data_IF_535706119419
#
_entry.id   IF_535706119419
#
_cell.length_a   1.000
_cell.length_b   1.000
_cell.length_c   1.000
_cell.angle_alpha   90.00
_cell.angle_beta   90.00
_cell.angle_gamma   90.00
#
_symmetry.space_group_name_H-M   'P 1'
#
loop_
_entity.id
_entity.type
_entity.pdbx_description
1 polymer ?
#
# COMPACT_ATOMS: atom_id res chain seq x y z
N UNK A 1 -2.95 7.87 19.21
CA UNK A 1 -3.56 6.54 19.93
C UNK A 1 -4.97 6.66 20.69
N UNK A 2 -5.76 6.17 19.87
CA UNK A 2 -7.05 5.90 20.70
C UNK A 2 -7.03 5.92 21.88
N UNK A 3 -7.87 6.33 22.99
CA UNK A 3 -7.58 6.29 24.35
C UNK A 3 -8.26 4.71 24.77
N UNK A 4 -8.95 4.49 23.90
CA UNK A 4 -9.66 3.19 24.21
C UNK A 4 -8.74 1.53 24.26
N UNK A 5 -7.94 1.80 22.95
CA UNK A 5 -6.91 0.62 22.72
C UNK A 5 -6.01 0.90 23.97
N UNK A 6 -5.29 2.06 24.39
CA UNK A 6 -4.43 1.83 25.81
C UNK A 6 -5.03 1.30 26.69
N UNK A 7 -6.03 1.29 26.76
CA UNK A 7 -6.83 0.98 28.35
C UNK A 7 -6.77 -0.58 27.80
N UNK A 8 -6.80 -1.52 26.93
CA UNK A 8 -7.06 -2.51 26.65
C UNK A 8 -5.63 -3.06 26.71
N UNK A 9 -4.54 -2.48 25.78
CA UNK A 9 -3.41 -3.12 26.01
C UNK A 9 -2.59 -2.56 27.80
N UNK A 10 -3.14 -1.74 28.29
CA UNK A 10 -3.17 -1.81 30.27
C UNK A 10 -3.66 -2.71 30.87
N UNK A 11 -4.35 -3.81 30.14
CA UNK A 11 -4.97 -4.33 31.18
C UNK A 11 -4.23 -5.82 31.70
N UNK A 12 -4.49 -6.00 33.15
CA UNK A 12 -3.75 -7.19 34.06
C UNK A 12 -3.04 -8.44 33.11
N UNK A 13 -1.83 -9.18 33.11
CA UNK A 13 -1.64 -10.60 32.82
C UNK A 13 -3.01 -11.74 33.15
N UNK A 14 -3.10 -12.57 32.34
CA UNK A 14 -4.39 -12.99 32.59
C UNK A 14 -5.63 -13.04 32.17
N UNK A 15 -6.06 -11.37 31.64
CA UNK A 15 -7.38 -11.29 31.92
C UNK A 15 -8.14 -11.56 30.13
N UNK A 16 -9.61 -11.82 29.62
CA UNK A 16 -9.26 -12.01 28.31
C UNK A 16 -9.31 -11.03 27.73
N UNK A 17 -9.34 -9.47 28.19
CA UNK A 17 -8.88 -8.42 27.19
C UNK A 17 -6.96 -8.48 26.94
N UNK A 18 -6.35 -8.80 27.76
CA UNK A 18 -4.88 -9.02 26.92
C UNK A 18 -4.83 -10.91 26.42
N UNK A 19 -5.94 -11.62 26.58
CA UNK A 19 -5.46 -12.49 25.33
C UNK A 19 -5.84 -11.77 24.03
N UNK A 20 -7.12 -11.01 24.11
CA UNK A 20 -7.95 -11.01 23.07
C UNK A 20 -6.56 -9.83 22.35
N UNK A 21 -5.88 -8.75 22.66
CA UNK A 21 -5.22 -7.78 22.52
C UNK A 21 -3.69 -8.54 22.04
N UNK A 22 -3.42 -9.72 22.28
CA UNK A 22 -2.18 -10.43 22.25
C UNK A 22 -2.65 -11.10 21.08
N UNK A 23 -3.49 -11.85 20.96
CA UNK A 23 -4.37 -12.35 19.43
C UNK A 23 -4.51 -11.40 18.56
N UNK A 24 -5.26 -10.42 18.77
CA UNK A 24 -4.80 -9.16 17.69
C UNK A 24 -4.08 -8.62 16.88
N UNK A 25 -2.82 -8.33 18.44
CA UNK A 25 -1.34 -8.37 17.50
C UNK A 25 -1.04 -9.25 17.20
N UNK A 26 -0.89 -10.97 16.92
CA UNK A 26 -0.61 -12.19 16.44
C UNK A 26 -1.56 -11.97 14.63
N UNK A 27 -2.56 -11.64 14.70
CA UNK A 27 -3.35 -11.26 13.61
C UNK A 27 -2.78 -10.39 12.54
N UNK A 28 -2.58 -9.42 13.15
CA UNK A 28 -1.79 -7.73 12.56
C UNK A 28 -0.41 -7.82 11.86
N UNK A 29 0.36 -8.94 13.23
CA UNK A 29 1.67 -9.67 12.09
C UNK A 29 1.59 -10.29 11.41
N UNK A 30 0.38 -10.66 10.86
CA UNK A 30 0.18 -11.69 10.10
C UNK A 30 0.13 -11.02 8.22
N UNK A 31 -0.66 -9.70 8.58
CA UNK A 31 -0.41 -8.91 7.52
C UNK A 31 0.27 -8.65 6.88
N UNK A 32 0.50 -8.77 5.41
CA UNK A 32 1.79 -8.79 5.06
C UNK A 32 2.18 -6.84 4.37
N UNK A 33 3.46 -6.90 4.55
CA UNK A 33 4.46 -5.52 4.11
C UNK A 33 3.83 -4.85 3.26
N UNK A 34 3.51 -5.67 2.46
CA UNK A 34 3.06 -4.73 0.84
C UNK A 34 1.62 -4.25 1.05
N UNK A 35 0.93 -5.05 2.31
CA UNK A 35 -0.39 -4.56 1.98
C UNK A 35 -0.66 -2.93 2.93
N UNK A 36 0.27 -3.23 3.79
CA UNK A 36 0.79 -1.68 4.67
C UNK A 36 1.13 -0.58 4.15
N UNK A 37 1.93 -1.06 2.94
CA UNK A 37 2.55 -0.10 2.13
C UNK A 37 1.21 0.37 1.26
N UNK A 38 0.52 -0.79 0.47
CA UNK A 38 -0.28 -0.19 -0.09
C UNK A 38 -1.65 0.33 0.36
N UNK A 39 -2.01 0.62 1.61
CA UNK A 39 -2.91 1.03 2.75
C UNK A 39 -2.35 2.56 2.63
N UNK A 40 -1.21 2.86 2.95
CA UNK A 40 -0.11 4.24 3.09
C UNK A 40 -0.97 5.44 2.03
N UNK A 41 -0.88 4.31 0.87
CA UNK A 41 -1.43 5.36 -0.82
C UNK A 41 -2.74 5.35 -0.43
N UNK A 42 -3.18 7.18 -0.40
CA UNK A 42 -4.32 7.13 -0.42
C UNK A 42 -4.99 7.55 -1.85
N UNK A 43 -6.31 7.53 -2.19
CA UNK A 43 -6.53 8.09 -3.61
C UNK A 43 -6.59 9.41 -3.75
N UNK A 44 -6.04 10.23 -2.76
CA UNK A 44 -5.87 11.77 -3.15
C UNK A 44 -4.43 11.40 -3.17
N UNK A 45 -3.51 10.82 -3.41
CA UNK A 45 -2.49 11.53 -3.72
C UNK A 45 -2.03 11.78 -5.11
N UNK A 46 -1.35 12.92 -5.43
CA UNK A 46 -1.54 13.14 -6.84
C UNK A 46 0.09 12.73 -7.42
N UNK A 47 1.03 13.14 -6.18
CA UNK A 47 2.56 12.72 -6.46
C UNK A 47 3.09 11.48 -5.94
N UNK A 48 4.29 10.76 -6.77
CA UNK A 48 4.57 9.58 -5.81
C UNK A 48 6.15 10.06 -6.04
N UNK A 49 7.18 10.51 -5.02
CA UNK A 49 8.57 10.82 -4.78
C UNK A 49 8.96 9.03 -4.39
N UNK A 50 10.34 8.85 -5.44
CA UNK A 50 10.80 7.58 -5.06
C UNK A 50 12.61 7.91 -5.01
N UNK A 51 12.78 8.00 -3.72
CA UNK A 51 14.34 7.80 -3.18
C UNK A 51 14.74 6.38 -3.57
N UNK A 52 16.18 6.58 -4.57
CA UNK A 52 16.75 5.20 -4.74
C UNK A 52 18.47 5.24 -4.92
N UNK A 53 18.92 4.52 -4.51
CA UNK A 53 20.47 4.53 -4.49
C UNK A 53 20.84 5.15 -6.35
N UNK A 54 22.26 5.97 -6.56
CA UNK A 54 22.35 6.50 -7.66
C UNK A 54 22.82 5.09 -8.06
N UNK A 55 23.73 4.11 -7.59
CA UNK A 55 24.21 3.01 -8.24
C UNK A 55 23.08 2.06 -9.02
N UNK A 56 22.06 1.84 -9.05
CA UNK A 56 20.77 1.17 -9.34
C UNK A 56 19.77 2.11 -10.89
N UNK A 57 19.69 1.32 -11.50
CA UNK A 57 19.08 1.64 -12.69
C UNK A 57 17.58 2.20 -12.42
N UNK A 58 16.97 3.74 -12.73
CA UNK A 58 15.63 4.43 -12.40
C UNK A 58 14.68 3.02 -13.57
N UNK A 59 14.60 2.86 -14.10
CA UNK A 59 14.48 1.70 -15.08
C UNK A 59 13.81 0.19 -14.45
N UNK A 60 14.70 -0.41 -13.98
CA UNK A 60 14.94 -1.39 -12.93
C UNK A 60 13.90 -1.24 -11.64
N UNK A 61 14.00 0.18 -11.07
CA UNK A 61 13.06 0.79 -9.85
C UNK A 61 11.66 0.59 -10.36
N UNK A 62 11.34 1.77 -11.43
CA UNK A 62 10.08 1.58 -12.65
C UNK A 62 9.51 0.39 -12.49
N UNK A 63 10.07 -0.41 -13.62
CA UNK A 63 9.46 -1.98 -13.70
C UNK A 63 9.04 -2.49 -11.92
N UNK A 64 10.19 -2.65 -11.51
CA UNK A 64 9.61 -3.42 -10.17
C UNK A 64 8.16 -2.70 -9.46
N UNK A 65 8.43 -1.23 -9.10
CA UNK A 65 7.21 -0.63 -8.55
C UNK A 65 5.66 -1.07 -9.74
N UNK A 66 5.61 -0.95 -10.75
CA UNK A 66 4.97 -1.23 -11.54
C UNK A 66 4.53 -2.84 -11.09
N UNK A 67 5.13 -3.88 -11.24
CA UNK A 67 5.43 -4.76 -10.78
C UNK A 67 4.73 -5.14 -9.38
N UNK A 68 5.21 -4.61 -8.42
CA UNK A 68 4.17 -4.70 -7.20
C UNK A 68 2.88 -3.86 -7.11
N UNK A 69 3.14 -2.70 -7.95
CA UNK A 69 1.43 -2.23 -8.06
C UNK A 69 0.40 -3.20 -8.56
N UNK A 70 0.64 -3.61 -9.89
CA UNK A 70 -0.06 -4.85 -10.69
C UNK A 70 -0.41 -5.90 -10.05
N UNK A 71 0.87 -6.79 -9.37
CA UNK A 71 0.27 -7.37 -8.36
C UNK A 71 -0.53 -7.57 -7.38
N UNK A 72 -0.45 -6.15 -6.71
CA UNK A 72 -0.92 -5.88 -5.59
C UNK A 72 -2.25 -5.57 -5.89
N UNK A 73 -2.85 -4.99 -6.75
CA UNK A 73 -4.56 -5.19 -7.67
C UNK A 73 -5.01 -6.24 -7.49
N UNK A 74 -4.19 -7.16 -8.41
CA UNK A 74 -4.81 -8.61 -8.60
C UNK A 74 -4.96 -9.42 -7.19
N UNK A 75 -3.80 -9.58 -6.43
CA UNK A 75 -4.23 -10.15 -4.87
C UNK A 75 -5.30 -9.27 -4.30
N UNK A 76 -5.31 -8.44 -4.37
CA UNK A 76 -6.60 -7.61 -3.21
C UNK A 76 -7.86 -7.67 -3.72
N UNK A 77 -7.50 -7.84 -5.17
CA UNK A 77 -9.11 -7.80 -5.59
C UNK A 77 -9.71 -9.04 -5.44
N UNK A 78 -8.71 -10.15 -5.89
CA UNK A 78 -9.28 -11.99 -5.68
C UNK A 78 -9.55 -11.87 -4.25
N UNK A 79 -8.62 -11.65 -3.03
CA UNK A 79 -9.17 -11.20 -1.85
C UNK A 79 -10.25 -10.48 -0.99
N UNK A 80 -10.50 -9.77 -1.56
CA UNK A 80 -11.19 -8.78 -1.39
C UNK A 80 -12.75 -9.13 -1.74
N UNK A 81 -13.12 -9.80 -3.26
CA UNK A 81 -14.42 -10.29 -3.24
C UNK A 81 -14.14 -11.66 -2.61
N UNK A 82 -13.52 -12.42 -2.28
CA UNK A 82 -13.68 -13.65 -1.27
C UNK A 82 -13.83 -13.61 0.21
N UNK A 83 -13.11 -11.93 1.04
CA UNK A 83 -13.63 -11.87 2.31
C UNK A 83 -14.92 -11.04 2.33
N UNK A 84 -15.47 -10.48 1.24
CA UNK A 84 -16.79 -10.01 0.90
C UNK A 84 -17.70 -11.16 0.91
N UNK A 85 -17.31 -12.23 0.07
CA UNK A 85 -19.11 -13.10 0.33
C UNK A 85 -18.54 -13.63 1.62
N UNK A 86 -17.70 -13.71 2.23
CA UNK A 86 -17.45 -14.79 3.71
C UNK A 86 -18.45 -13.40 4.80
N UNK A 87 -18.38 -12.22 4.38
CA UNK A 87 -19.55 -11.46 5.48
C UNK A 87 -20.55 -12.33 5.35
N UNK A 88 -21.35 -11.80 4.67
CA UNK A 88 -22.66 -12.73 4.74
C UNK A 88 -22.80 -13.93 6.00
N UNK A 89 -22.06 -14.47 5.68
CA UNK A 89 -21.79 -16.23 6.35
C UNK A 89 -21.40 -15.70 7.76
N UNK A 90 -20.48 -15.13 7.80
CA UNK A 90 -19.79 -14.61 9.18
C UNK A 90 -20.96 -13.82 10.22
N UNK A 91 -21.83 -12.79 9.58
CA UNK A 91 -22.86 -11.89 9.87
C UNK A 91 -23.74 -13.11 10.76
N UNK A 92 -24.10 -13.80 10.21
CA UNK A 92 -25.24 -14.61 10.78
C UNK A 92 -24.52 -15.64 11.88
N UNK A 93 -23.59 -16.11 12.09
CA UNK A 93 -22.84 -16.33 13.15
C UNK A 93 -22.82 -14.95 14.43
N UNK A 94 -22.26 -13.41 13.56
CA UNK A 94 -22.30 -12.80 14.93
C UNK A 94 -23.61 -12.81 15.53
N UNK A 95 -24.76 -13.21 15.68
CA UNK A 95 -26.43 -13.27 16.08
C UNK A 95 -25.48 -13.70 17.63
N UNK A 96 -25.19 -14.88 17.92
CA UNK A 96 -24.60 -15.86 18.62
C UNK A 96 -23.90 -14.43 19.97
N UNK A 97 -24.24 -14.94 21.10
CA UNK A 97 -23.51 -14.17 22.73
C UNK A 97 -22.14 -14.22 22.83
N UNK A 98 -21.77 -15.08 21.85
CA UNK A 98 -20.16 -15.73 21.47
C UNK A 98 -19.17 -13.90 21.44
N UNK A 99 -17.39 -13.96 21.63
CA UNK A 99 -17.27 -13.05 20.94
C UNK A 99 -16.91 -12.87 19.39
N UNK A 100 -17.21 -12.10 18.99
CA UNK A 100 -17.81 -11.78 17.76
C UNK A 100 -16.65 -11.82 16.77
N UNK A 101 -15.29 -11.86 17.32
CA UNK A 101 -13.82 -12.11 16.98
C UNK A 101 -13.71 -12.85 15.16
N UNK A 102 -14.61 -13.65 14.86
CA UNK A 102 -14.71 -13.69 13.10
C UNK A 102 -15.05 -13.17 12.92
N UNK A 103 -15.95 -12.42 12.95
CA UNK A 103 -16.92 -11.34 11.86
C UNK A 103 -15.97 -10.02 11.95
N UNK A 104 -15.52 -9.49 12.88
CA UNK A 104 -14.68 -8.67 13.11
C UNK A 104 -13.48 -8.20 12.33
N UNK A 105 -12.44 -9.65 12.60
CA UNK A 105 -11.71 -10.13 11.62
C UNK A 105 -12.06 -10.41 10.33
N UNK A 106 -13.03 -10.76 9.72
CA UNK A 106 -13.65 -11.22 8.49
C UNK A 106 -13.95 -9.19 7.72
N UNK A 107 -14.50 -8.43 8.71
CA UNK A 107 -14.66 -6.78 8.16
C UNK A 107 -13.48 -6.15 8.02
N UNK A 108 -12.36 -6.32 8.95
CA UNK A 108 -11.46 -6.11 8.79
C UNK A 108 -10.17 -6.25 7.57
N UNK A 109 -10.47 -7.71 7.45
CA UNK A 109 -9.50 -8.04 6.05
C UNK A 109 -10.15 -7.76 5.15
N UNK A 110 -11.60 -7.72 4.76
CA UNK A 110 -12.70 -6.98 3.70
C UNK A 110 -11.87 -5.08 3.56
N UNK A 111 -12.09 -4.81 4.78
CA UNK A 111 -11.57 -3.48 4.74
C UNK A 111 -10.39 -3.31 4.21
N UNK A 112 -9.26 -3.51 4.58
CA UNK A 112 -7.80 -3.83 4.69
C UNK A 112 -7.82 -4.27 3.15
N UNK A 113 -8.37 -4.93 2.41
CA UNK A 113 -8.01 -5.53 1.26
C UNK A 113 -8.50 -4.44 0.14
N UNK A 114 -9.59 -4.16 0.65
CA UNK A 114 -10.12 -2.42 0.01
C UNK A 114 -9.43 -1.43 -0.46
N UNK A 115 -8.90 -1.24 0.61
CA UNK A 115 -8.00 0.18 0.80
C UNK A 115 -6.89 -0.19 0.14
N UNK A 116 -6.20 -1.53 0.19
CA UNK A 116 -5.01 -2.17 -0.41
C UNK A 116 -4.88 -1.82 -1.59
N UNK A 117 -6.31 -2.36 -2.28
CA UNK A 117 -6.85 -2.80 -4.05
C UNK A 117 -6.98 -0.83 -4.22
N UNK A 118 -7.27 -0.10 -3.98
CA UNK A 118 -7.28 1.61 -4.14
C UNK A 118 -6.08 2.30 -3.93
N UNK A 119 -5.36 2.02 -3.14
CA UNK A 119 -4.00 2.10 -3.25
C UNK A 119 -3.06 1.51 -4.48
N UNK A 120 -3.30 0.33 -4.64
CA UNK A 120 -2.66 -0.42 -5.74
C UNK A 120 -3.08 0.07 -7.13
N UNK A 121 -4.04 0.55 -7.27
CA UNK A 121 -4.88 0.89 -8.75
C UNK A 121 -4.45 2.39 -8.52
N UNK A 122 -4.55 3.11 -7.77
CA UNK A 122 -3.69 4.51 -7.83
C UNK A 122 -2.30 4.60 -8.25
N UNK A 123 -1.64 4.01 -7.56
CA UNK A 123 -0.28 3.55 -7.62
C UNK A 123 0.25 2.89 -9.00
N UNK A 124 -0.73 2.34 -9.86
CA UNK A 124 -0.58 1.41 -11.15
C UNK A 124 -0.84 2.78 -11.93
N UNK A 125 -1.90 3.86 -11.64
CA UNK A 125 -2.56 4.84 -12.51
C UNK A 125 -1.30 5.64 -12.12
N UNK A 126 -0.74 5.90 -11.15
CA UNK A 126 0.57 7.10 -11.17
C UNK A 126 1.59 6.89 -12.03
N UNK A 127 2.14 5.31 -12.00
CA UNK A 127 3.18 4.58 -12.76
C UNK A 127 2.90 4.38 -14.38
N UNK A 128 2.03 4.06 -14.86
CA UNK A 128 1.00 4.35 -15.96
C UNK A 128 0.92 5.46 -16.68
N UNK A 129 0.53 6.55 -16.05
CA UNK A 129 0.00 8.17 -16.35
C UNK A 129 1.17 8.82 -16.88
N UNK A 130 2.33 8.57 -16.41
CA UNK A 130 3.74 9.44 -16.46
C UNK A 130 3.57 9.02 -17.88
N UNK A 131 1.98 8.54 -18.76
CA UNK A 131 2.63 8.55 -20.07
C UNK A 131 1.51 9.06 -20.82
N UNK A 132 0.21 9.35 -19.60
CA UNK A 132 -1.20 9.61 -20.85
C UNK A 132 -1.77 10.26 -19.21
N UNK A 133 -2.79 11.25 -19.36
CA UNK A 133 -3.08 12.18 -18.57
C UNK A 133 -4.06 11.68 -18.41
N UNK A 134 -5.19 12.35 -17.02
CA UNK A 134 -6.26 12.12 -16.48
C UNK A 134 -7.76 12.11 -17.41
N UNK A 135 -8.55 11.28 -17.29
CA UNK A 135 -9.46 11.58 -17.68
C UNK A 135 -10.97 10.47 -16.93
N UNK A 136 -11.41 10.32 -15.56
CA UNK A 136 -11.98 9.97 -15.46
C UNK A 136 -12.70 10.76 -14.32
N UNK A 137 -13.75 11.32 -15.32
CA UNK A 137 -15.33 12.39 -14.50
C UNK A 137 -16.36 10.92 -14.32
N UNK A 138 -17.16 10.56 -14.21
CA UNK A 138 -18.04 9.93 -13.98
C UNK A 138 -19.17 9.72 -14.88
N UNK A 139 -19.86 9.21 -15.28
CA UNK A 139 -21.09 8.49 -16.38
C UNK A 139 -22.06 9.24 -16.25
N UNK A 140 -22.23 9.71 -17.60
CA UNK A 140 -24.05 9.82 -18.13
C UNK A 140 -23.95 8.97 -19.67
N UNK A 141 -25.31 8.46 -19.30
CA UNK A 141 -25.58 7.80 -21.02
C UNK A 141 -25.66 8.79 -22.05
N UNK A 142 -25.15 8.35 -23.54
CA UNK A 142 -26.41 8.26 -24.36
C UNK A 142 -25.55 8.32 -25.93
N UNK A 143 -26.06 7.53 -26.44
CA UNK A 143 -25.76 7.18 -28.09
C UNK A 143 -25.74 8.35 -29.25
N UNK A 144 -25.21 8.07 -30.16
CA UNK A 144 -24.98 8.27 -31.84
C UNK A 144 -24.02 8.61 -32.43
N UNK A 145 -23.49 7.82 -33.53
CA UNK A 145 -23.04 7.97 -34.70
C UNK A 145 -21.41 8.63 -35.12
N UNK A 146 -20.95 8.76 -35.67
CA UNK A 146 -20.39 8.61 -37.73
C UNK A 146 -19.15 10.25 -37.58
N UNK A 147 -18.44 9.38 -37.92
CA UNK A 147 -17.33 10.28 -39.12
C UNK A 147 -16.37 10.88 -38.96
N UNK A 148 -15.11 10.92 -39.95
CA UNK A 148 -13.76 11.69 -39.80
C UNK A 148 -13.57 13.06 -39.71
N UNK A 149 -12.96 13.46 -39.10
CA UNK A 149 -12.14 14.85 -39.66
C UNK A 149 -10.85 15.24 -38.87
N UNK A 150 -9.73 15.35 -40.07
CA UNK A 150 -8.76 15.10 -39.63
C UNK A 150 -8.14 17.02 -39.89
N UNK A 151 -7.63 17.93 -38.76
CA UNK A 151 -7.56 18.89 -39.02
C UNK A 151 -6.17 19.45 -38.22
N UNK A 152 -5.07 20.19 -38.10
CA UNK A 152 -3.92 20.32 -37.25
C UNK A 152 -4.47 22.55 -36.63
N UNK A 153 -4.43 22.24 -35.56
CA UNK A 153 -3.26 23.61 -35.32
C UNK A 153 -3.23 23.62 -33.43
N UNK A 154 -1.96 23.55 -33.45
CA UNK A 154 -1.09 24.78 -32.71
C UNK A 154 -1.34 24.94 -31.38
N UNK A 155 -0.29 24.61 -29.85
CA UNK A 155 0.08 25.96 -29.15
C UNK A 155 -1.02 25.27 -28.00
N UNK A 156 -0.77 25.11 -26.40
CA UNK A 156 0.00 26.39 -25.66
C UNK A 156 0.78 24.50 -24.66
N UNK A 157 2.04 25.57 -24.69
CA UNK A 157 3.03 25.00 -23.75
C UNK A 157 2.29 25.15 -22.44
N UNK A 158 1.78 23.56 -21.63
CA UNK A 158 1.72 23.43 -20.19
C UNK A 158 2.80 22.28 -19.93
N UNK A 159 3.84 22.53 -19.87
CA UNK A 159 4.75 21.63 -18.53
C UNK A 159 3.98 21.50 -17.33
N UNK A 160 3.33 20.00 -17.64
CA UNK A 160 3.01 19.34 -16.63
C UNK A 160 4.42 18.76 -15.91
N UNK A 161 4.76 19.43 -14.87
CA UNK A 161 5.13 18.97 -14.03
C UNK A 161 5.57 17.31 -14.06
N UNK A 162 6.17 16.14 -14.28
CA UNK A 162 6.07 15.26 -13.78
C UNK A 162 5.18 14.77 -12.60
N UNK A 163 4.27 14.37 -12.69
CA UNK A 163 3.67 13.65 -11.36
C UNK A 163 4.32 12.55 -10.30
N UNK A 164 5.43 12.10 -10.91
CA UNK A 164 6.35 11.02 -10.73
C UNK A 164 7.45 11.43 -10.23
N UNK A 165 8.23 11.27 -9.37
CA UNK A 165 9.48 11.88 -9.48
C UNK A 165 10.33 11.10 -8.72
N UNK A 166 11.57 10.90 -9.70
CA UNK A 166 12.69 9.45 -9.53
C UNK A 166 14.44 10.65 -8.92
N UNK A 167 14.13 10.39 -7.02
CA UNK A 167 15.19 11.01 -6.65
C UNK A 167 16.32 9.93 -6.45
N UNK A 168 17.75 10.33 -6.97
CA UNK A 168 18.96 9.61 -6.60
C UNK A 168 19.27 10.13 -5.49
N UNK A 169 20.05 9.09 -4.84
CA UNK A 169 20.57 9.90 -2.85
C UNK A 169 21.72 8.87 -3.02
N UNK A 170 22.74 9.87 -2.48
CA UNK A 170 24.05 9.26 -2.61
C UNK A 170 24.23 8.68 -1.00
N UNK A 171 23.27 9.21 -0.48
CA UNK A 171 23.23 9.21 1.29
C UNK A 171 22.98 7.04 1.19
N UNK A 172 21.66 6.67 0.32
CA UNK A 172 21.57 5.39 -0.31
C UNK A 172 22.40 4.86 -0.71
N UNK A 173 23.13 5.07 -1.64
CA UNK A 173 24.48 4.73 -1.73
C UNK A 173 25.61 4.23 -1.07
N UNK A 174 26.00 5.29 -0.22
CA UNK A 174 26.78 4.59 0.90
C UNK A 174 26.36 3.41 2.17
N UNK A 175 25.23 3.58 2.46
CA UNK A 175 24.19 2.72 2.89
C UNK A 175 24.88 0.83 1.75
N UNK A 176 24.28 1.20 0.77
CA UNK A 176 24.26 0.19 -0.30
C UNK A 176 25.91 -0.59 -0.75
N UNK A 177 26.44 -0.11 -0.35
CA UNK A 177 27.79 -0.52 -0.42
C UNK A 177 28.32 -0.82 0.82
N UNK A 178 27.77 -0.97 1.95
CA UNK A 178 27.75 -1.25 2.88
C UNK A 178 27.24 -2.61 3.15
N UNK A 179 26.28 -3.32 2.44
CA UNK A 179 25.56 -4.50 2.24
C UNK A 179 26.53 -5.77 2.61
N UNK A 180 25.98 -6.30 3.38
CA UNK A 180 27.01 -7.73 3.43
C UNK A 180 26.01 -8.72 2.93
N UNK A 181 26.75 -9.61 1.14
CA UNK A 181 25.98 -10.30 0.65
C UNK A 181 25.22 -11.84 1.66
N UNK A 182 25.44 -12.10 2.64
CA UNK A 182 25.67 -12.55 3.20
C UNK A 182 23.69 -12.42 4.45
N UNK A 183 23.86 -11.47 4.59
CA UNK A 183 23.12 -10.95 5.78
C UNK A 183 22.41 -9.71 5.43
N UNK A 184 22.32 -9.27 4.39
CA UNK A 184 21.43 -8.17 3.73
C UNK A 184 22.31 -7.07 4.62
N UNK A 185 21.16 -5.59 4.79
CA UNK A 185 21.12 -4.58 5.59
C UNK A 185 21.34 -4.87 6.66
N UNK A 186 22.51 -3.97 7.59
CA UNK A 186 22.38 -4.45 9.31
C UNK A 186 20.90 -3.21 9.57
N UNK A 187 21.01 -3.89 10.63
CA UNK A 187 19.84 -3.66 11.72
C UNK A 187 20.11 -2.01 12.06
N UNK A 188 21.36 -1.41 11.85
CA UNK A 188 21.74 -0.02 12.16
C UNK A 188 21.32 0.85 10.93
N UNK A 189 21.81 0.36 10.02
CA UNK A 189 21.70 1.20 8.99
C UNK A 189 20.39 1.36 8.12
N UNK A 190 19.22 0.12 8.56
CA UNK A 190 17.67 0.19 8.24
C UNK A 190 17.33 1.49 9.62
N UNK A 191 17.76 1.20 10.78
CA UNK A 191 17.43 2.28 11.53
C UNK A 191 17.66 4.16 11.05
N UNK A 192 18.93 4.07 11.01
CA UNK A 192 19.27 5.45 10.03
C UNK A 192 18.70 5.57 8.79
N UNK A 193 18.28 4.61 7.78
CA UNK A 193 17.13 5.12 6.84
C UNK A 193 15.84 5.58 7.29
N UNK A 194 15.72 4.84 8.33
CA UNK A 194 14.56 5.03 8.76
C UNK A 194 13.79 6.80 9.38
N UNK A 195 15.23 6.72 9.83
CA UNK A 195 15.06 8.03 11.07
C UNK A 195 15.55 9.38 10.21
N UNK A 196 15.70 8.90 8.37
CA UNK A 196 16.48 10.03 7.47
C UNK A 196 15.26 10.30 6.90
N UNK A 197 14.15 9.24 6.50
CA UNK A 197 13.37 9.64 5.86
C UNK A 197 11.85 9.63 6.70
N UNK A 198 11.57 9.37 7.68
CA UNK A 198 10.39 8.99 9.02
C UNK A 198 9.67 7.87 8.36
N UNK A 199 10.17 7.40 8.11
CA UNK A 199 9.37 5.46 8.11
C UNK A 199 9.68 4.90 9.54
N UNK A 200 8.62 4.30 9.32
CA UNK A 200 8.39 3.42 10.51
C UNK A 200 9.10 1.86 10.35
N UNK A 201 10.16 1.57 11.69
CA UNK A 201 11.35 0.95 11.45
C UNK A 201 10.01 -0.46 11.79
N UNK A 202 9.60 -1.01 12.25
CA UNK A 202 8.79 -1.98 12.82
C UNK A 202 8.13 -2.57 11.54
N UNK A 203 7.89 -1.41 10.55
CA UNK A 203 7.10 -1.81 9.08
C UNK A 203 8.87 -2.34 8.08
N UNK A 204 9.54 -1.53 8.34
CA UNK A 204 10.61 -1.55 7.32
C UNK A 204 11.25 -3.06 7.83
N UNK A 205 11.81 -3.30 9.08
CA UNK A 205 12.19 -4.60 9.53
C UNK A 205 11.26 -5.77 8.94
N UNK A 206 9.91 -5.87 8.95
CA UNK A 206 8.77 -6.76 8.70
C UNK A 206 9.12 -6.94 6.80
N UNK A 207 9.33 -6.20 6.17
CA UNK A 207 10.15 -6.46 5.14
C UNK A 207 11.65 -6.97 4.64
N UNK A 208 12.18 -6.96 5.20
CA UNK A 208 13.89 -7.47 5.58
C UNK A 208 13.46 -9.37 5.34
N UNK A 209 12.74 -9.18 6.19
CA UNK A 209 12.22 -10.99 6.35
C UNK A 209 11.01 -11.72 5.42
N UNK A 210 10.58 -10.74 4.66
CA UNK A 210 9.32 -10.67 3.46
C UNK A 210 9.72 -11.25 2.35
N UNK A 211 11.19 -10.86 1.98
CA UNK A 211 11.61 -10.99 0.49
C UNK A 211 12.66 -12.37 0.45
#
# INVERSE_FOLDING_TARGET
MNKAWTGVEQAPQGTFKNKLYGLGLKLLARVKPSEIFLKSITKEVSEVEIVYPTSLNARLVRRRLRHIASRGCIIHKKYFYVSASLVPLTTAFAVLPLPNIPFFWVLFRTYSHWRALQGSERLLSLVSDGSVVQKTTPADDSKTNNEKKRLKSNEENKQLTPTWVLQPSEFLDKLYQQIDPKQGLSQQAISNICDAYDLHKVDVLKFRNSL
#
